data_IF_126101727402
#
_entry.id   IF_126101727402
#
_cell.length_a   1.000
_cell.length_b   1.000
_cell.length_c   1.000
_cell.angle_alpha   90.00
_cell.angle_beta   90.00
_cell.angle_gamma   90.00
#
_symmetry.space_group_name_H-M   'P 1'
#
loop_
_entity.id
_entity.type
_entity.pdbx_description
1 polymer ?
#
# COMPACT_ATOMS: atom_id res chain seq x y z
N UNK A 1 3.44 -2.84 -55.48
CA UNK A 1 4.30 -3.70 -55.11
C UNK A 1 5.51 -3.57 -53.88
N UNK A 2 5.72 -3.85 -52.71
CA UNK A 2 6.23 -3.74 -51.63
C UNK A 2 8.29 -4.37 -52.30
N UNK A 3 9.20 -3.83 -51.24
CA UNK A 3 9.36 -3.03 -50.15
C UNK A 3 10.56 -2.10 -50.34
N UNK A 4 10.81 -1.20 -49.65
CA UNK A 4 12.07 -0.44 -49.45
C UNK A 4 11.91 -0.50 -47.51
N UNK A 5 13.44 -1.73 -47.02
CA UNK A 5 13.76 -1.88 -46.25
C UNK A 5 14.65 -1.32 -45.73
N UNK A 6 14.73 -0.91 -44.44
CA UNK A 6 16.57 -0.99 -43.91
C UNK A 6 17.17 0.36 -43.75
N UNK A 7 16.86 1.11 -42.57
CA UNK A 7 18.22 1.87 -42.13
C UNK A 7 18.02 1.80 -40.61
N UNK A 8 18.75 0.96 -40.01
CA UNK A 8 18.54 0.97 -38.27
C UNK A 8 19.68 1.59 -37.70
N UNK A 9 19.41 2.97 -37.30
CA UNK A 9 20.59 3.15 -36.49
C UNK A 9 20.07 4.01 -34.95
N UNK A 10 19.67 3.54 -34.10
CA UNK A 10 20.55 2.91 -32.65
C UNK A 10 20.45 4.65 -32.17
N UNK A 11 19.66 4.55 -30.90
CA UNK A 11 19.34 5.86 -30.43
C UNK A 11 19.16 5.38 -29.30
N UNK A 12 20.35 5.05 -28.66
CA UNK A 12 20.40 4.53 -26.77
C UNK A 12 20.41 5.93 -26.08
N UNK A 13 19.53 5.70 -25.51
CA UNK A 13 19.28 7.12 -24.42
C UNK A 13 18.08 7.30 -24.11
N UNK A 14 17.56 7.09 -23.28
CA UNK A 14 15.84 7.77 -22.73
C UNK A 14 14.83 7.28 -23.20
N UNK A 15 13.92 6.78 -22.47
CA UNK A 15 12.88 7.05 -21.79
C UNK A 15 12.00 5.90 -21.01
N UNK A 16 12.31 5.47 -19.87
CA UNK A 16 11.51 4.45 -19.15
C UNK A 16 10.41 5.39 -18.62
N UNK A 17 9.70 5.45 -19.96
CA UNK A 17 8.93 6.64 -19.52
C UNK A 17 7.37 5.75 -19.91
N UNK A 18 6.99 4.59 -19.70
CA UNK A 18 5.72 4.03 -19.80
C UNK A 18 5.84 2.70 -19.02
N UNK A 19 5.15 2.89 -17.57
CA UNK A 19 5.84 2.42 -16.25
C UNK A 19 5.54 2.56 -14.68
N UNK A 20 4.65 4.04 -14.80
CA UNK A 20 4.72 4.53 -13.49
C UNK A 20 3.52 4.21 -12.25
N UNK A 21 3.18 2.62 -13.27
CA UNK A 21 1.31 2.57 -12.85
C UNK A 21 1.60 0.89 -12.19
N UNK A 22 2.67 0.93 -11.61
CA UNK A 22 3.13 -1.26 -11.51
C UNK A 22 4.07 -0.67 -9.44
N UNK A 23 3.94 0.33 -9.82
CA UNK A 23 4.92 0.38 -7.97
C UNK A 23 4.32 0.53 -6.83
N UNK A 24 2.96 1.18 -6.88
CA UNK A 24 1.99 0.94 -6.05
C UNK A 24 1.21 -0.23 -5.59
N UNK A 25 1.31 -1.34 -6.50
CA UNK A 25 0.37 -2.51 -6.05
C UNK A 25 1.23 -3.91 -5.17
N UNK A 26 2.88 -3.18 -5.26
CA UNK A 26 3.39 -4.27 -4.21
C UNK A 26 3.28 -3.93 -3.17
N UNK A 27 2.92 -2.48 -2.49
CA UNK A 27 3.31 -1.78 -1.24
C UNK A 27 1.89 -2.69 -0.33
N UNK A 28 1.12 -1.76 -0.99
CA UNK A 28 -0.43 -2.84 -0.68
C UNK A 28 -0.17 -3.85 -0.61
N UNK A 29 0.05 -4.68 -1.30
CA UNK A 29 0.04 -6.47 -1.15
C UNK A 29 0.88 -6.80 0.44
N UNK A 30 1.91 -5.86 0.33
CA UNK A 30 2.66 -6.42 1.87
C UNK A 30 2.36 -5.79 3.07
N UNK A 31 1.50 -4.64 2.98
CA UNK A 31 0.85 -4.11 4.63
C UNK A 31 -0.32 -4.88 4.56
N UNK A 32 -1.69 -5.33 3.76
CA UNK A 32 -2.26 -6.35 3.61
C UNK A 32 -1.90 -7.78 4.04
N UNK A 33 -1.09 -8.44 3.74
CA UNK A 33 -0.20 -9.31 4.52
C UNK A 33 0.28 -8.91 5.93
N UNK A 34 0.13 -8.13 6.18
CA UNK A 34 0.48 -7.61 8.00
C UNK A 34 -0.61 -7.59 8.30
N UNK A 35 -1.37 -6.69 7.88
CA UNK A 35 -3.02 -6.55 8.37
C UNK A 35 -3.67 -7.81 8.77
N UNK A 36 -3.57 -8.92 7.95
CA UNK A 36 -4.17 -10.60 8.05
C UNK A 36 -3.30 -10.97 9.14
N UNK A 37 -2.37 -10.99 8.91
CA UNK A 37 -1.64 -11.67 10.60
C UNK A 37 -1.81 -10.68 11.44
N UNK A 38 -2.30 -10.00 11.93
CA UNK A 38 -2.44 -9.11 12.93
C UNK A 38 -3.60 -9.18 13.48
N UNK A 39 -4.54 -9.04 12.49
CA UNK A 39 -5.96 -9.34 12.32
C UNK A 39 -6.36 -10.85 13.22
N UNK A 40 -5.83 -11.96 12.52
CA UNK A 40 -5.68 -13.48 12.69
C UNK A 40 -5.35 -13.24 14.24
N UNK A 41 -4.17 -12.80 14.70
CA UNK A 41 -3.37 -12.71 16.21
C UNK A 41 -4.64 -11.81 16.98
N UNK A 42 -4.81 -10.82 16.90
CA UNK A 42 -6.12 -10.24 17.63
C UNK A 42 -7.52 -10.68 17.60
N UNK A 43 -8.20 -11.43 16.85
CA UNK A 43 -9.52 -12.02 16.61
C UNK A 43 -10.02 -10.69 15.83
N UNK A 44 -9.68 -10.22 15.05
CA UNK A 44 -10.48 -9.29 14.56
C UNK A 44 -10.36 -9.44 12.87
N UNK A 45 -11.59 -8.84 11.75
CA UNK A 45 -11.30 -9.49 10.43
C UNK A 45 -10.98 -8.60 10.04
N UNK A 46 -9.78 -8.43 8.49
CA UNK A 46 -9.08 -7.44 7.88
C UNK A 46 -9.96 -6.94 7.06
N UNK A 47 -10.15 -5.37 7.07
CA UNK A 47 -11.02 -5.05 5.72
C UNK A 47 -10.12 -4.49 4.46
N UNK A 48 -9.34 -3.67 5.25
CA UNK A 48 -7.92 -3.69 3.97
C UNK A 48 -7.09 -2.39 3.87
N UNK A 49 -6.67 -1.88 3.21
CA UNK A 49 -5.11 -1.18 3.20
C UNK A 49 -5.35 -0.02 2.17
N UNK A 50 -4.85 1.19 2.80
CA UNK A 50 -5.19 2.14 1.56
C UNK A 50 -3.94 2.19 0.96
N UNK A 51 -3.74 2.42 -0.16
CA UNK A 51 -2.66 2.93 -1.64
C UNK A 51 -2.09 3.73 -1.30
N UNK A 52 -2.53 5.09 -0.38
CA UNK A 52 -1.23 6.24 -0.34
C UNK A 52 -0.65 5.53 1.25
N UNK A 53 0.45 6.16 1.16
CA UNK A 53 1.58 6.61 2.23
C UNK A 53 1.35 7.67 2.33
N UNK A 54 0.93 8.78 3.51
CA UNK A 54 0.28 9.96 3.34
C UNK A 54 1.70 10.86 4.06
N UNK A 55 2.38 10.17 4.74
CA UNK A 55 3.40 10.20 5.60
C UNK A 55 4.42 10.24 5.36
N UNK A 56 4.92 9.60 4.26
CA UNK A 56 6.20 8.86 3.66
C UNK A 56 6.86 7.97 4.74
N UNK A 57 6.72 7.32 5.87
CA UNK A 57 6.90 6.84 7.04
C UNK A 57 7.28 5.63 6.29
N UNK A 58 6.90 4.81 5.68
CA UNK A 58 6.72 3.53 5.46
C UNK A 58 5.77 2.56 6.08
N UNK A 59 4.69 3.05 6.01
CA UNK A 59 3.36 3.07 7.04
C UNK A 59 2.35 3.03 6.32
N UNK A 60 0.90 2.11 5.86
CA UNK A 60 0.07 2.61 4.89
C UNK A 60 -1.51 2.17 6.04
N UNK A 61 -2.37 3.42 6.03
CA UNK A 61 -3.36 3.07 6.88
C UNK A 61 -4.47 2.01 6.47
N UNK A 62 -4.79 1.25 7.17
CA UNK A 62 -5.18 0.00 7.08
C UNK A 62 -6.41 -0.02 8.17
N UNK A 63 -7.81 -0.42 7.56
CA UNK A 63 -9.19 -0.97 8.84
C UNK A 63 -8.94 -2.31 8.94
N UNK A 64 -9.35 -2.76 10.27
CA UNK A 64 -9.93 -4.18 10.63
C UNK A 64 -11.02 -4.07 11.62
N UNK A 65 -11.97 -4.82 11.17
CA UNK A 65 -13.49 -5.10 11.99
C UNK A 65 -12.74 -5.70 13.31
N UNK A 66 -13.31 -5.47 14.71
CA UNK A 66 -13.52 -5.90 15.79
C UNK A 66 -14.35 -6.48 15.99
N UNK A 67 -14.50 -7.45 17.09
CA UNK A 67 -15.54 -8.94 16.98
C UNK A 67 -16.46 -7.56 17.73
N UNK A 68 -16.51 -7.09 18.27
CA UNK A 68 -17.54 -5.83 18.83
C UNK A 68 -18.31 -5.06 17.74
N UNK A 69 -18.01 -5.10 16.17
CA UNK A 69 -18.50 -4.79 15.72
C UNK A 69 -17.93 -3.19 15.26
N UNK A 70 -16.85 -3.18 15.97
CA UNK A 70 -16.39 -1.68 15.76
C UNK A 70 -15.06 -1.35 14.64
N UNK A 71 -15.35 -0.94 13.88
CA UNK A 71 -14.13 -0.28 12.82
C UNK A 71 -12.74 0.42 13.77
N UNK A 72 -11.67 -0.52 13.74
CA UNK A 72 -10.38 0.22 13.99
C UNK A 72 -9.23 0.25 12.92
N UNK A 73 -8.51 1.62 12.82
CA UNK A 73 -7.63 2.06 11.81
C UNK A 73 -6.49 1.79 12.77
N UNK A 74 -5.62 1.02 11.76
CA UNK A 74 -4.42 0.13 11.81
C UNK A 74 -3.43 1.18 10.94
N UNK A 75 -1.92 1.54 11.40
CA UNK A 75 -1.17 1.64 10.60
C UNK A 75 -0.13 0.19 10.31
N UNK A 76 0.13 -0.12 8.75
CA UNK A 76 0.78 -1.22 8.55
C UNK A 76 2.06 -1.24 7.37
N UNK A 77 2.71 -1.18 8.32
CA UNK A 77 4.33 -1.60 7.38
C UNK A 77 4.01 -2.16 6.36
N UNK A 78 4.69 -1.79 4.99
CA UNK A 78 4.94 -2.36 3.79
C UNK A 78 6.22 -2.75 3.25
N UNK A 79 7.48 -2.06 4.53
CA UNK A 79 8.65 -2.32 4.11
C UNK A 79 9.14 -3.25 4.63
N UNK A 80 9.81 -3.86 3.65
CA UNK A 80 10.55 -5.34 4.15
C UNK A 80 11.22 -5.09 5.76
N UNK A 81 12.07 -4.19 6.06
CA UNK A 81 12.81 -4.35 7.30
C UNK A 81 11.51 -3.98 8.34
N UNK A 82 10.59 -3.07 8.07
CA UNK A 82 9.75 -2.95 9.50
C UNK A 82 8.55 -3.83 9.18
N UNK A 83 8.05 -5.14 10.22
CA UNK A 83 7.11 -5.93 10.26
C UNK A 83 6.11 -5.53 11.18
N UNK A 84 4.43 -5.68 10.92
CA UNK A 84 3.87 -5.70 11.73
C UNK A 84 3.01 -4.42 11.46
N UNK A 85 1.67 -4.22 12.17
CA UNK A 85 0.98 -3.08 12.08
C UNK A 85 0.56 -2.49 13.57
N UNK A 86 0.30 -1.14 13.75
CA UNK A 86 0.06 -0.65 14.92
C UNK A 86 -1.32 0.06 14.89
N UNK A 87 -2.18 -0.12 16.16
CA UNK A 87 -2.89 0.59 16.06
C UNK A 87 -3.38 1.80 16.42
N UNK A 88 -4.05 2.74 15.38
CA UNK A 88 -4.16 4.07 15.89
C UNK A 88 -5.19 4.32 16.49
N UNK A 89 -4.89 4.51 17.61
CA UNK A 89 -5.84 5.43 18.28
C UNK A 89 -5.97 7.01 17.46
N UNK A 90 -7.02 6.63 16.66
CA UNK A 90 -7.67 8.11 16.43
C UNK A 90 -8.53 8.74 17.13
N UNK A 91 -7.30 9.31 18.66
CA UNK A 91 -8.17 9.97 19.47
C UNK A 91 -9.11 10.87 18.77
N UNK A 92 -10.60 10.59 18.92
CA UNK A 92 -11.24 11.43 18.49
C UNK A 92 -11.01 12.82 18.58
N UNK A 93 -10.49 13.30 17.46
CA UNK A 93 -10.77 14.53 17.72
C UNK A 93 -12.54 15.41 18.40
N UNK A 94 -12.68 14.95 18.82
CA UNK A 94 -13.85 15.79 19.51
C UNK A 94 -13.14 17.63 20.15
N UNK A 95 -13.06 18.13 19.03
CA UNK A 95 -13.33 18.96 19.26
C UNK A 95 -14.48 19.60 20.17
N UNK A 96 -13.92 19.87 21.43
CA UNK A 96 -14.74 20.35 22.34
C UNK A 96 -14.71 21.81 21.97
N UNK A 97 -16.35 22.15 22.30
CA UNK A 97 -16.50 23.65 21.74
C UNK A 97 -17.43 23.72 20.78
#
# INVERSE_FOLDING_TARGET
MKPLTTLAILSFAGFCAIGLSSCAKIFVGNAEKNLQKYAQRAGYTPIGCTNIDSDQDGYLSCDAKHPDGQTVALDCAYKPFDSGCKEIERTKFRRAR
#
